data_IF_123713697244
#
_entry.id   IF_123713697244
#
_cell.length_a   1.000
_cell.length_b   1.000
_cell.length_c   1.000
_cell.angle_alpha   90.00
_cell.angle_beta   90.00
_cell.angle_gamma   90.00
#
_symmetry.space_group_name_H-M   'P 1'
#
loop_
_entity.id
_entity.type
_entity.pdbx_description
1 polymer ?
#
# COMPACT_ATOMS: atom_id res chain seq x y z
N UNK A 1 -9.98 13.95 2.69
CA UNK A 1 -10.39 12.79 3.14
C UNK A 1 -9.50 11.86 2.58
N UNK A 2 -9.01 11.37 3.68
CA UNK A 2 -7.95 9.84 3.81
C UNK A 2 -8.97 8.31 3.06
N UNK A 3 -8.45 7.76 2.52
CA UNK A 3 -9.28 6.36 1.79
C UNK A 3 -10.07 7.05 1.25
N UNK A 4 -9.80 7.22 -0.01
CA UNK A 4 -11.04 7.12 -1.39
C UNK A 4 -11.60 6.07 -1.27
N UNK A 5 -11.33 4.86 -0.74
CA UNK A 5 -11.61 3.38 -0.86
C UNK A 5 -12.17 2.92 0.66
N UNK A 6 -12.54 4.13 1.36
CA UNK A 6 -12.96 3.75 2.43
C UNK A 6 -12.54 2.87 3.80
N UNK A 7 -11.17 2.91 3.43
CA UNK A 7 -10.51 2.17 4.52
C UNK A 7 -9.81 2.59 5.13
N UNK A 8 -10.16 2.82 6.92
CA UNK A 8 -10.55 3.48 7.73
C UNK A 8 -8.77 4.19 8.41
N UNK A 9 -7.66 2.29 8.40
CA UNK A 9 -6.71 3.30 9.02
C UNK A 9 -6.20 3.34 10.40
N UNK A 10 -5.14 3.56 11.36
CA UNK A 10 -5.28 4.05 12.15
C UNK A 10 -5.59 5.44 12.48
N UNK A 11 -6.88 5.78 13.66
CA UNK A 11 -7.29 7.13 13.76
C UNK A 11 -6.30 8.19 14.69
N UNK A 12 -6.37 9.46 14.55
CA UNK A 12 -5.17 10.33 14.70
C UNK A 12 -3.97 9.76 13.76
N UNK A 13 -3.52 9.39 13.25
CA UNK A 13 -2.33 8.59 12.30
C UNK A 13 -2.82 9.12 10.70
N UNK A 14 -1.73 10.27 10.41
CA UNK A 14 -1.93 11.09 9.36
C UNK A 14 -1.21 10.56 8.56
N UNK A 15 -1.09 10.96 6.74
CA UNK A 15 0.04 10.63 5.51
C UNK A 15 1.88 10.72 6.43
N UNK A 16 1.66 12.29 6.83
CA UNK A 16 2.95 12.73 6.82
C UNK A 16 3.73 11.44 8.05
N UNK A 17 3.06 11.40 8.97
CA UNK A 17 3.36 10.45 10.32
C UNK A 17 3.54 9.32 9.87
N UNK A 18 2.63 8.16 9.30
CA UNK A 18 2.59 6.80 8.59
C UNK A 18 3.44 6.88 7.75
N UNK A 19 4.01 7.87 6.34
CA UNK A 19 5.22 7.62 5.97
C UNK A 19 6.91 8.00 6.52
N UNK A 20 6.39 8.69 7.87
CA UNK A 20 8.00 8.68 8.97
C UNK A 20 8.06 7.92 9.15
N UNK A 21 7.06 6.89 9.92
CA UNK A 21 7.36 5.65 10.22
C UNK A 21 7.76 4.60 10.07
N UNK A 22 7.06 4.50 8.72
CA UNK A 22 8.17 3.42 7.46
C UNK A 22 8.91 3.70 6.91
N UNK A 23 9.32 4.90 6.44
CA UNK A 23 10.81 5.27 6.57
C UNK A 23 11.66 4.61 7.48
N UNK A 24 11.82 5.14 8.79
CA UNK A 24 12.12 4.58 9.85
C UNK A 24 12.31 2.84 9.73
N UNK A 25 11.50 2.25 10.12
CA UNK A 25 11.15 0.79 10.62
C UNK A 25 11.53 0.24 9.23
N UNK A 26 11.59 0.97 7.61
CA UNK A 26 11.83 -0.26 6.56
C UNK A 26 13.23 -0.60 6.52
N UNK A 27 13.03 -1.51 7.48
CA UNK A 27 14.93 -2.20 7.60
C UNK A 27 15.19 -3.32 5.94
N UNK A 28 14.63 -3.82 5.64
CA UNK A 28 14.71 -5.16 5.05
C UNK A 28 14.17 -5.69 3.52
N UNK A 29 14.89 -6.34 2.87
CA UNK A 29 15.01 -6.64 1.34
C UNK A 29 13.70 -7.30 0.78
N UNK A 30 12.47 -7.55 1.36
CA UNK A 30 11.19 -7.26 0.87
C UNK A 30 10.48 -6.00 0.06
N UNK A 31 10.23 -5.80 -0.94
CA UNK A 31 9.35 -5.08 -1.42
C UNK A 31 8.25 -4.05 -1.33
N UNK A 32 7.76 -4.78 0.42
CA UNK A 32 6.68 -4.35 0.58
C UNK A 32 7.28 -3.41 2.58
N UNK A 33 7.09 -2.43 2.39
CA UNK A 33 6.97 -2.04 3.64
C UNK A 33 5.62 -2.01 4.61
N UNK A 34 5.91 -2.83 5.83
CA UNK A 34 5.29 -4.04 6.39
C UNK A 34 5.29 -2.63 8.11
N UNK A 35 3.43 -3.07 8.35
CA UNK A 35 3.36 -2.23 9.39
C UNK A 35 3.62 -3.30 10.53
N UNK A 36 3.67 -4.41 10.68
CA UNK A 36 4.21 -5.26 11.55
C UNK A 36 5.62 -4.72 12.10
N UNK A 37 6.57 -4.88 11.55
CA UNK A 37 8.13 -4.34 11.82
C UNK A 37 7.60 -2.78 12.59
N UNK A 38 7.11 -1.98 12.61
CA UNK A 38 6.69 -0.80 13.27
C UNK A 38 6.03 -1.59 14.82
N UNK A 39 5.50 -2.64 14.61
CA UNK A 39 4.67 -3.21 15.44
C UNK A 39 5.77 -3.84 16.83
N UNK A 40 6.63 -4.86 15.84
CA UNK A 40 8.09 -4.73 16.80
C UNK A 40 8.43 -4.04 17.39
N UNK A 41 8.59 -2.58 17.03
CA UNK A 41 9.62 -2.01 17.33
C UNK A 41 8.82 -0.46 17.99
N UNK A 42 7.76 -0.92 18.79
CA UNK A 42 6.69 -0.31 19.30
C UNK A 42 7.42 0.85 20.18
N UNK A 43 7.82 0.13 20.82
CA UNK A 43 9.22 0.60 22.34
C UNK A 43 9.87 1.80 21.89
N UNK A 44 9.66 2.06 21.03
CA UNK A 44 10.95 3.02 20.54
C UNK A 44 10.21 4.35 19.90
N UNK A 45 8.98 3.80 19.62
CA UNK A 45 8.70 5.21 18.98
C UNK A 45 7.65 6.17 20.17
N UNK A 46 7.37 7.32 19.58
CA UNK A 46 6.71 8.31 21.10
C UNK A 46 5.90 8.07 21.82
N UNK A 47 5.45 8.18 23.18
CA UNK A 47 4.15 7.63 23.91
C UNK A 47 3.06 7.61 23.09
N UNK A 48 2.27 8.91 22.48
CA UNK A 48 1.26 9.53 21.63
C UNK A 48 1.05 8.55 20.80
N UNK A 49 2.24 8.27 19.89
CA UNK A 49 1.66 7.13 18.93
C UNK A 49 1.74 5.78 19.39
N UNK A 50 2.76 5.67 20.15
CA UNK A 50 2.72 4.20 20.64
C UNK A 50 1.10 3.27 20.90
N UNK A 51 0.54 4.59 21.99
CA UNK A 51 -1.07 4.27 22.57
C UNK A 51 -2.24 4.17 21.72
N UNK A 52 -2.30 4.74 20.42
CA UNK A 52 -2.73 5.27 18.91
C UNK A 52 -2.76 3.99 18.48
N UNK A 53 -1.37 3.35 18.15
CA UNK A 53 -1.09 1.88 17.23
C UNK A 53 -1.28 0.82 18.36
N UNK A 54 -1.19 0.37 19.42
CA UNK A 54 -1.34 -0.45 20.24
C UNK A 54 -2.96 -0.99 19.90
N UNK A 55 -3.98 0.62 20.88
CA UNK A 55 -5.03 0.48 21.10
C UNK A 55 -5.64 0.44 19.32
N UNK A 56 -5.33 0.15 18.05
CA UNK A 56 -5.57 0.83 16.90
C UNK A 56 -4.99 -0.89 16.21
N UNK A 57 -4.42 -1.98 16.37
CA UNK A 57 -3.28 -2.55 16.38
C UNK A 57 -4.44 -3.39 15.11
N UNK A 58 -5.21 -3.99 15.41
CA UNK A 58 -6.41 -5.08 14.50
C UNK A 58 -6.57 -4.19 13.12
N UNK A 59 -7.22 -2.98 13.72
CA UNK A 59 -7.57 -1.67 12.36
C UNK A 59 -6.63 -1.72 11.73
N UNK A 60 -5.33 -1.44 12.06
CA UNK A 60 -4.15 -1.31 11.30
C UNK A 60 -3.51 -2.29 10.43
N UNK A 61 -3.60 -3.47 10.90
CA UNK A 61 -3.79 -4.90 10.25
C UNK A 61 -4.67 -5.00 9.10
N UNK A 62 -5.70 -4.97 9.77
CA UNK A 62 -7.07 -5.29 8.39
C UNK A 62 -6.81 -4.15 7.46
N UNK A 63 -6.48 -2.76 7.56
CA UNK A 63 -6.35 -1.70 6.72
C UNK A 63 -5.67 -2.25 5.81
N UNK A 64 -4.32 -2.98 6.41
CA UNK A 64 -3.12 -3.50 5.31
C UNK A 64 -3.75 -4.32 4.32
N UNK A 65 -3.85 -5.20 5.20
CA UNK A 65 -4.68 -6.25 4.31
C UNK A 65 -5.70 -6.10 2.99
N UNK A 66 -6.37 -5.20 3.01
CA UNK A 66 -7.47 -4.28 2.42
C UNK A 66 -6.53 -3.82 1.28
N UNK A 67 -5.82 -2.82 1.93
CA UNK A 67 -5.09 -2.26 0.73
C UNK A 67 -3.59 -3.10 -0.39
N UNK A 68 -3.95 -3.70 0.36
CA UNK A 68 -2.67 -4.92 -0.16
C UNK A 68 -3.48 -6.08 -1.66
N UNK A 69 -2.64 -5.38 -3.20
CA UNK A 69 -3.46 -6.17 -4.05
C UNK A 69 -2.46 -7.61 -3.89
N UNK A 70 -3.83 -9.08 -4.78
CA UNK A 70 -3.25 -9.92 -4.75
C UNK A 70 -2.32 -9.94 -6.14
N UNK A 71 -1.28 -10.45 -6.27
CA UNK A 71 0.07 -10.74 -7.20
C UNK A 71 -0.55 -11.99 -8.09
N UNK A 72 -0.83 -13.20 -7.20
CA UNK A 72 -0.44 -14.33 -7.83
C UNK A 72 -1.79 -14.80 -8.29
N UNK A 73 -2.78 -13.34 -9.28
CA UNK A 73 -4.48 -14.41 -9.57
C UNK A 73 -3.90 -15.24 -10.87
N UNK A 74 -4.67 -16.32 -10.95
CA UNK A 74 -4.62 -17.22 -11.99
C UNK A 74 -5.28 -16.73 -13.02
N UNK A 75 -4.98 -16.31 -13.88
CA UNK A 75 -5.47 -15.73 -15.20
C UNK A 75 -6.10 -17.33 -15.90
N UNK A 76 -7.09 -16.64 -16.36
CA UNK A 76 -7.65 -18.16 -17.34
C UNK A 76 -6.73 -17.94 -18.58
N UNK A 77 -6.60 -19.09 -19.88
CA UNK A 77 -5.99 -19.13 -20.74
C UNK A 77 -5.69 -17.84 -21.80
N UNK A 78 -4.92 -16.97 -21.12
CA UNK A 78 -4.56 -15.52 -22.08
C UNK A 78 -2.94 -15.32 -22.01
N UNK A 79 -2.34 -15.05 -23.28
CA UNK A 79 -1.10 -14.64 -23.01
C UNK A 79 -1.42 -12.98 -23.40
N UNK A 80 -0.29 -12.92 -23.13
CA UNK A 80 0.54 -11.05 -23.47
C UNK A 80 0.44 -11.45 -24.99
N UNK A 81 0.45 -12.25 -25.88
CA UNK A 81 0.62 -12.13 -27.22
C UNK A 81 -0.98 -11.84 -27.92
N UNK A 82 -2.16 -11.98 -27.00
CA UNK A 82 -3.67 -12.08 -27.20
C UNK A 82 -3.68 -10.06 -27.18
N UNK A 83 -3.29 -9.78 -26.55
CA UNK A 83 -3.31 -8.23 -25.92
C UNK A 83 -2.44 -7.73 -26.50
N UNK A 84 -1.73 -7.92 -27.63
CA UNK A 84 -1.09 -6.85 -28.58
C UNK A 84 -2.47 -6.16 -29.88
N UNK A 85 -2.06 -4.82 -29.16
CA UNK A 85 -2.74 -3.72 -30.11
C UNK A 85 -2.42 -3.17 -31.07
N UNK A 86 -2.81 -2.84 -32.11
CA UNK A 86 -2.30 -2.42 -33.48
C UNK A 86 -1.72 -0.71 -33.00
N UNK A 87 -1.33 -0.31 -32.93
CA UNK A 87 -0.91 1.00 -33.22
C UNK A 87 -1.37 2.07 -34.21
N UNK A 88 -2.57 2.50 -34.54
CA UNK A 88 -2.88 3.28 -35.58
C UNK A 88 -1.90 4.29 -36.20
N UNK A 89 -1.16 4.52 -36.86
CA UNK A 89 -0.33 5.18 -37.30
C UNK A 89 -1.63 6.39 -37.56
N UNK A 90 -1.11 7.40 -36.73
CA UNK A 90 -1.83 9.44 -37.08
C UNK A 90 -1.79 8.93 -38.56
N UNK A 91 -2.85 9.05 -39.30
CA UNK A 91 -3.50 9.39 -41.33
C UNK A 91 -2.85 10.72 -41.02
N UNK A 92 -1.35 10.78 -41.56
CA UNK A 92 -1.26 12.48 -42.23
C UNK A 92 -1.45 12.49 -43.46
N UNK A 93 -3.09 12.67 -43.39
CA UNK A 93 -3.59 12.94 -44.91
C UNK A 93 -3.39 14.54 -45.06
N UNK A 94 -2.36 14.68 -46.56
CA UNK A 94 -1.44 15.48 -47.24
C UNK A 94 -2.80 15.96 -47.62
N UNK A 95 -3.73 17.39 -47.35
CA UNK A 95 -4.21 18.01 -48.84
C UNK A 95 -3.44 19.47 -48.34
#
# INVERSE_FOLDING_TARGET
>A
MWGRDNIPGVPRISAKTAATLLAKYNSNAERTASIEEIFNHLWQISPAIYQKLRFHQEIALLSKQLATLERELSLAPCTLQQLRCASKKAEADIV
#
